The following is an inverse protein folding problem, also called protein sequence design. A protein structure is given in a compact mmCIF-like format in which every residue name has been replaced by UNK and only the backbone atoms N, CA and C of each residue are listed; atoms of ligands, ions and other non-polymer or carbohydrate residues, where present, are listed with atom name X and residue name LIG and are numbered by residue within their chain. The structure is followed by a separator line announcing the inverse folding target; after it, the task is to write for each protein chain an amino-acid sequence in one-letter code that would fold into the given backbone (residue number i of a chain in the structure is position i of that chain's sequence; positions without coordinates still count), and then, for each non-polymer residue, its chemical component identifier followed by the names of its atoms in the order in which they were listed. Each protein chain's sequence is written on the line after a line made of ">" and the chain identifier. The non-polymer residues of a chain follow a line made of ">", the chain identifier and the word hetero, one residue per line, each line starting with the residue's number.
data_IF_462077703886
#
_entry.id   IF_462077703886
#
_cell.length_a   1.000
_cell.length_b   1.000
_cell.length_c   1.000
_cell.angle_alpha   90.00
_cell.angle_beta   90.00
_cell.angle_gamma   90.00
#
_symmetry.space_group_name_H-M   'P 1'
#
loop_
_entity.id
_entity.type
_entity.pdbx_description
1 polymer ?
#
# COMPACT_ATOMS: atom_id res chain seq x y z
N UNK A 1 -38.66 -31.09 -37.24
CA UNK A 1 -38.57 -29.45 -36.81
C UNK A 1 -37.25 -29.79 -36.18
N UNK A 2 -36.13 -29.45 -36.36
CA UNK A 2 -34.90 -29.77 -35.69
C UNK A 2 -34.62 -28.89 -35.46
N UNK A 3 -34.79 -28.06 -34.13
CA UNK A 3 -34.00 -27.31 -33.17
C UNK A 3 -33.19 -28.09 -32.65
N UNK A 4 -31.50 -27.59 -33.00
CA UNK A 4 -30.07 -27.88 -32.65
C UNK A 4 -29.84 -26.94 -31.19
N UNK A 5 -30.29 -27.54 -30.22
CA UNK A 5 -29.36 -27.05 -29.07
C UNK A 5 -28.13 -26.94 -29.26
N UNK A 6 -27.41 -25.28 -29.70
CA UNK A 6 -25.95 -25.29 -28.97
C UNK A 6 -25.33 -25.61 -28.17
N UNK A 7 -25.25 -26.65 -27.68
CA UNK A 7 -24.80 -27.43 -26.53
C UNK A 7 -23.58 -26.93 -26.59
N UNK A 8 -22.69 -25.55 -26.51
CA UNK A 8 -21.58 -25.02 -26.73
C UNK A 8 -20.36 -25.86 -25.26
N UNK A 9 -20.69 -27.06 -25.13
CA UNK A 9 -19.81 -27.53 -23.98
C UNK A 9 -18.53 -27.20 -24.05
N UNK A 10 -18.08 -26.11 -23.37
CA UNK A 10 -16.92 -25.70 -23.02
C UNK A 10 -15.70 -26.97 -22.85
N UNK A 11 -14.52 -26.99 -24.11
CA UNK A 11 -13.94 -27.86 -23.58
C UNK A 11 -13.09 -27.96 -22.16
N UNK A 12 -12.95 -28.78 -21.28
CA UNK A 12 -12.05 -29.23 -20.39
C UNK A 12 -10.58 -28.20 -20.25
N UNK A 13 -10.57 -28.05 -21.28
CA UNK A 13 -8.66 -27.51 -22.46
C UNK A 13 -9.09 -26.18 -21.26
N UNK A 14 -9.68 -25.20 -22.48
CA UNK A 14 -10.19 -24.11 -22.43
C UNK A 14 -9.91 -23.27 -20.68
N UNK A 15 -10.73 -24.67 -19.79
CA UNK A 15 -10.92 -23.90 -18.61
C UNK A 15 -9.51 -24.13 -17.65
N UNK A 16 -8.60 -25.35 -18.08
CA UNK A 16 -7.24 -25.45 -17.34
C UNK A 16 -6.40 -24.13 -18.06
N UNK A 17 -6.59 -23.22 -19.07
CA UNK A 17 -5.40 -22.36 -19.71
C UNK A 17 -6.18 -21.18 -18.91
N UNK A 18 -7.20 -21.26 -19.10
CA UNK A 18 -7.96 -20.19 -18.03
C UNK A 18 -7.45 -20.00 -16.88
N UNK A 19 -7.20 -20.83 -16.17
CA UNK A 19 -6.84 -21.21 -14.21
C UNK A 19 -6.08 -20.78 -14.67
N UNK A 20 -4.97 -21.40 -15.67
CA UNK A 20 -3.33 -21.09 -15.24
C UNK A 20 -2.69 -19.23 -15.77
N UNK A 21 -3.76 -19.14 -16.76
CA UNK A 21 -4.02 -17.64 -17.23
C UNK A 21 -3.82 -16.74 -15.60
N UNK A 22 -4.95 -16.85 -14.86
CA UNK A 22 -5.03 -16.72 -13.54
C UNK A 22 -4.15 -16.71 -12.82
N UNK A 23 -3.58 -17.83 -12.44
CA UNK A 23 -2.68 -17.70 -11.61
C UNK A 23 -0.94 -17.22 -12.03
N UNK A 24 -0.96 -16.61 -13.46
CA UNK A 24 0.43 -16.40 -13.66
C UNK A 24 0.36 -15.12 -13.18
N UNK A 25 -1.49 -14.49 -13.74
CA UNK A 25 -1.71 -12.87 -13.30
C UNK A 25 -1.67 -12.46 -11.77
N UNK A 26 -1.83 -13.59 -10.97
CA UNK A 26 -1.79 -13.36 -9.47
C UNK A 26 -0.38 -13.76 -9.27
N UNK A 27 0.19 -14.35 -9.96
CA UNK A 27 2.09 -14.15 -9.57
C UNK A 27 2.71 -12.99 -9.62
N UNK A 28 2.15 -12.00 -10.56
CA UNK A 28 2.64 -11.16 -11.71
C UNK A 28 2.06 -9.82 -10.53
N UNK A 29 1.12 -10.04 -10.04
CA UNK A 29 0.40 -9.05 -8.64
C UNK A 29 1.19 -9.40 -7.40
N UNK A 30 1.41 -10.72 -7.09
CA UNK A 30 2.46 -10.74 -5.54
C UNK A 30 3.83 -10.19 -5.81
N UNK A 31 4.64 -9.86 -6.86
CA UNK A 31 5.63 -9.13 -7.20
C UNK A 31 5.73 -7.76 -7.29
N UNK A 32 4.52 -7.30 -7.27
CA UNK A 32 3.79 -5.53 -7.56
C UNK A 32 2.99 -5.44 -5.73
N UNK A 33 2.55 -6.15 -5.26
CA UNK A 33 2.41 -5.99 -3.55
C UNK A 33 3.56 -5.73 -3.09
N UNK A 34 4.63 -6.56 -3.42
CA UNK A 34 5.81 -6.38 -2.66
C UNK A 34 6.51 -4.68 -2.59
N UNK A 35 6.40 -4.64 -4.27
CA UNK A 35 7.00 -3.57 -4.44
C UNK A 35 5.96 -2.41 -4.01
N UNK A 36 4.86 -2.30 -3.54
CA UNK A 36 3.93 -1.45 -3.07
C UNK A 36 4.05 -1.02 -1.25
N UNK A 37 4.22 -2.16 -1.03
CA UNK A 37 4.48 -2.98 0.47
C UNK A 37 6.31 -1.68 0.74
N UNK A 38 6.67 -2.69 -0.34
CA UNK A 38 8.31 -1.68 0.20
C UNK A 38 8.12 0.25 -0.08
N UNK A 39 7.72 0.29 -0.86
CA UNK A 39 7.28 1.98 -1.14
C UNK A 39 6.40 2.36 -0.24
N UNK A 40 5.53 1.57 0.44
CA UNK A 40 4.83 2.39 1.53
C UNK A 40 5.83 2.39 2.73
N UNK A 41 6.43 1.39 3.50
CA UNK A 41 7.28 1.45 3.87
C UNK A 41 8.24 2.49 4.14
N UNK A 42 8.55 2.60 2.94
CA UNK A 42 9.70 3.94 2.70
C UNK A 42 9.33 5.28 3.02
N UNK A 43 7.96 5.52 2.85
CA UNK A 43 7.45 6.72 2.78
C UNK A 43 7.08 6.77 4.17
N UNK A 44 6.35 5.97 5.14
CA UNK A 44 6.35 5.95 6.30
C UNK A 44 8.11 6.30 6.86
N UNK A 45 8.90 5.33 6.78
CA UNK A 45 10.16 5.65 7.05
C UNK A 45 10.42 6.88 6.92
N UNK A 46 10.08 7.64 5.77
CA UNK A 46 10.27 9.35 5.44
C UNK A 46 9.51 10.35 6.29
N UNK A 47 8.61 10.17 6.65
CA UNK A 47 7.48 10.44 7.37
C UNK A 47 8.28 10.62 8.41
N UNK A 48 8.75 9.80 9.50
CA UNK A 48 9.33 9.62 10.67
C UNK A 48 10.50 10.50 10.47
N UNK A 49 11.42 10.51 9.55
CA UNK A 49 12.65 11.20 9.64
C UNK A 49 12.29 12.44 9.84
N UNK A 50 11.35 12.47 8.89
CA UNK A 50 10.80 13.94 9.03
C UNK A 50 10.13 14.71 10.24
N UNK A 51 9.14 13.63 10.65
CA UNK A 51 9.03 14.12 12.33
C UNK A 51 10.04 14.06 12.96
N UNK A 52 11.23 13.51 13.59
CA UNK A 52 12.49 13.98 14.16
C UNK A 52 13.40 15.22 13.34
N UNK A 53 13.01 15.40 12.52
CA UNK A 53 14.13 17.11 12.22
C UNK A 53 13.17 17.79 12.24
N UNK A 54 11.61 17.79 12.65
CA UNK A 54 10.52 19.23 12.77
C UNK A 54 10.71 19.18 14.44
N UNK A 55 10.91 18.08 15.27
CA UNK A 55 10.73 18.20 16.77
C UNK A 55 12.52 18.81 17.18
N UNK A 56 13.59 18.54 16.44
CA UNK A 56 14.87 18.59 17.17
C UNK A 56 14.70 20.22 16.65
N UNK A 57 14.46 20.45 15.72
CA UNK A 57 14.53 22.06 15.52
C UNK A 57 13.52 22.89 15.78
N UNK A 58 12.33 22.20 16.64
CA UNK A 58 11.39 22.93 17.10
C UNK A 58 12.28 22.77 18.80
N UNK A 59 12.93 22.08 19.24
CA UNK A 59 13.52 21.73 20.49
C UNK A 59 14.64 22.99 20.29
N UNK A 60 15.43 23.02 19.51
CA UNK A 60 16.46 24.35 19.00
C UNK A 60 15.60 25.69 18.96
N UNK A 61 14.73 25.74 18.46
CA UNK A 61 14.33 27.09 18.50
C UNK A 61 13.05 27.20 19.36
N UNK A 62 12.77 26.80 20.10
CA UNK A 62 11.76 27.29 21.29
C UNK A 62 12.84 27.08 22.86
N UNK A 63 14.12 26.65 22.74
CA UNK A 63 14.88 27.08 23.66
C UNK A 63 15.23 28.32 24.15
N UNK A 64 14.32 29.04 24.18
CA UNK A 64 14.80 30.43 24.94
C UNK A 64 14.86 31.64 23.85
N UNK A 65 14.59 31.06 22.76
CA UNK A 65 14.70 32.52 21.73
C UNK A 65 13.40 33.53 21.41
N UNK A 66 13.33 34.73 21.73
CA UNK A 66 12.45 35.72 21.78
C UNK A 66 11.98 36.13 20.39
N UNK A 67 10.40 36.38 20.49
CA UNK A 67 10.06 37.29 18.96
C UNK A 67 11.17 38.02 18.08
N UNK A 68 11.03 37.57 16.88
CA UNK A 68 11.47 38.34 16.20
C UNK A 68 11.28 39.72 16.06
N UNK A 69 12.19 40.66 15.98
CA UNK A 69 11.66 42.21 15.76
C UNK A 69 13.01 42.71 14.61
N UNK A 70 11.89 43.42 13.83
CA UNK A 70 12.29 44.50 13.74
C UNK A 70 12.67 45.48 13.98
N UNK A 71 14.22 46.30 13.28
CA UNK A 71 14.49 47.69 13.46
C UNK A 71 13.66 48.83 13.51
N UNK A 72 13.76 49.36 13.70
CA UNK A 72 12.78 51.11 12.95
C UNK A 72 13.03 51.42 11.80
N UNK A 73 13.44 51.25 11.25
CA UNK A 73 14.14 51.22 9.66
C UNK A 73 13.55 50.05 9.16
N UNK A 74 13.37 49.02 10.14
CA UNK A 74 12.85 47.77 9.08
C UNK A 74 14.04 46.76 8.62
N UNK A 75 14.53 46.94 9.01
CA UNK A 75 16.02 45.88 8.65
C UNK A 75 15.84 45.01 10.02
N UNK A 76 16.17 43.72 9.52
CA UNK A 76 16.82 42.03 9.93
C UNK A 76 17.94 42.41 10.52
N UNK A 77 18.38 41.75 12.23
CA UNK A 77 19.87 42.16 12.18
C UNK A 77 19.95 40.69 12.32
N UNK A 78 21.82 40.09 12.66
CA UNK A 78 22.11 38.58 12.17
C UNK A 78 21.26 37.78 12.67
N UNK A 79 21.16 37.95 14.15
CA UNK A 79 20.42 36.91 14.61
C UNK A 79 18.82 36.48 14.68
N UNK A 80 17.99 37.11 14.31
CA UNK A 80 16.80 37.38 14.18
C UNK A 80 16.23 36.95 12.23
N UNK A 81 17.56 36.79 11.64
CA UNK A 81 17.73 36.31 10.25
C UNK A 81 18.18 35.03 10.43
N UNK A 82 18.70 34.18 11.31
CA UNK A 82 19.08 33.14 11.67
C UNK A 82 17.99 32.44 12.04
N UNK A 83 17.04 33.21 13.31
CA UNK A 83 15.82 32.43 13.29
C UNK A 83 14.91 32.41 12.17
N UNK A 84 14.56 33.21 11.38
CA UNK A 84 13.95 33.13 10.38
C UNK A 84 14.03 31.86 8.86
N UNK A 85 15.80 31.60 9.14
CA UNK A 85 15.83 30.53 8.54
C UNK A 85 15.42 29.37 8.97
N UNK A 86 15.94 29.19 10.39
CA UNK A 86 15.13 28.00 11.28
C UNK A 86 13.79 27.27 10.77
N UNK A 87 12.74 28.69 10.84
CA UNK A 87 11.88 28.55 10.86
C UNK A 87 11.32 28.10 9.61
N UNK A 88 11.98 28.76 8.16
CA UNK A 88 11.69 28.19 7.10
C UNK A 88 12.24 26.81 6.61
N UNK A 89 13.47 26.27 7.56
CA UNK A 89 13.43 25.18 7.40
C UNK A 89 12.93 24.19 8.06
N UNK A 90 11.73 24.34 9.23
CA UNK A 90 10.77 23.81 10.37
C UNK A 90 9.45 23.89 8.85
N UNK A 91 9.35 24.92 8.12
CA UNK A 91 8.31 24.82 7.25
C UNK A 91 8.74 23.70 6.21
N UNK A 92 9.79 23.72 5.76
CA UNK A 92 10.29 22.98 4.60
C UNK A 92 10.22 21.11 5.16
N UNK A 93 10.49 20.86 6.69
CA UNK A 93 10.69 19.42 6.93
C UNK A 93 8.84 18.80 7.27
N UNK A 94 8.08 19.90 7.98
CA UNK A 94 6.69 19.81 8.17
C UNK A 94 6.20 19.63 6.78
N UNK A 95 6.53 20.89 5.55
CA UNK A 95 5.94 20.54 4.20
C UNK A 95 6.24 18.59 3.65
N UNK A 96 7.15 18.52 3.87
CA UNK A 96 8.04 16.86 3.24
C UNK A 96 7.33 15.53 4.25
N UNK A 97 7.13 16.18 5.62
CA UNK A 97 6.81 15.06 6.59
C UNK A 97 5.17 15.25 5.75
N UNK A 98 4.41 15.77 5.50
CA UNK A 98 3.20 16.01 4.79
C UNK A 98 2.87 15.42 3.10
N UNK A 99 4.10 15.48 2.60
CA UNK A 99 4.18 14.61 1.12
C UNK A 99 4.37 13.00 1.13
N UNK A 100 5.24 12.94 2.57
CA UNK A 100 5.45 11.56 2.64
C UNK A 100 4.39 11.20 2.97
N UNK A 101 3.41 11.37 4.10
CA UNK A 101 2.70 10.85 4.34
C UNK A 101 1.52 10.61 3.70
N UNK A 102 1.05 11.62 2.39
CA UNK A 102 0.02 11.34 1.72
C UNK A 102 0.43 10.14 0.44
N UNK A 103 2.00 10.06 -0.01
CA UNK A 103 2.94 9.22 -0.67
C UNK A 103 2.48 7.77 -0.11
N UNK A 104 2.51 7.67 1.46
CA UNK A 104 2.28 6.46 1.97
C UNK A 104 0.92 6.14 1.71
N UNK A 105 0.20 6.99 1.99
CA UNK A 105 -2.22 7.06 1.75
C UNK A 105 -2.57 6.29 0.80
N UNK A 106 -1.50 7.04 -0.57
CA UNK A 106 -1.69 6.31 -1.81
C UNK A 106 -1.07 5.09 -2.18
N UNK A 107 0.24 4.63 -1.67
CA UNK A 107 0.28 3.23 -1.93
C UNK A 107 -0.17 2.36 -0.59
N UNK A 108 -0.80 2.77 0.30
CA UNK A 108 -1.60 1.95 1.42
C UNK A 108 -3.10 1.53 0.57
N UNK A 109 -3.16 2.37 -0.25
CA UNK A 109 -4.71 2.06 -0.39
C UNK A 109 -4.73 1.57 -2.10
N UNK A 110 -3.61 1.45 -2.65
CA UNK A 110 -3.15 0.71 -3.82
C UNK A 110 -2.70 -1.03 -3.80
N UNK A 111 -1.91 -1.14 -2.33
CA UNK A 111 -1.97 -2.19 -2.06
C UNK A 111 -3.10 -2.66 -1.20
N UNK A 112 -3.86 -2.58 -0.57
CA UNK A 112 -5.70 -3.17 -0.70
C UNK A 112 -6.13 -3.17 -1.36
N UNK A 113 -6.64 -2.41 -2.41
CA UNK A 113 -6.81 -2.45 -3.42
C UNK A 113 -6.26 -3.84 -4.39
N UNK A 114 -5.32 -4.14 -4.43
CA UNK A 114 -4.06 -5.33 -5.43
C UNK A 114 -4.98 -6.63 -4.68
N UNK A 115 -5.01 -6.48 -3.23
CA UNK A 115 -5.46 -7.57 -2.24
C UNK A 115 -6.14 -8.33 -2.50
N UNK A 116 -7.57 -7.21 -2.81
CA UNK A 116 -8.93 -7.26 -3.44
C UNK A 116 -9.30 -7.75 -4.64
N UNK A 117 -8.14 -7.47 -5.69
CA UNK A 117 -8.61 -8.13 -7.03
C UNK A 117 -7.40 -9.63 -7.34
N UNK A 118 -6.69 -9.54 -6.49
CA UNK A 118 -5.87 -10.88 -6.08
C UNK A 118 -6.99 -12.00 -5.83
N UNK A 119 -7.95 -11.27 -4.09
CA UNK A 119 -8.86 -12.53 -3.53
C UNK A 119 -9.95 -12.34 -4.85
N UNK A 120 -10.60 -11.59 -5.50
CA UNK A 120 -11.51 -11.57 -6.88
C UNK A 120 -11.01 -13.11 -7.91
N UNK A 121 -9.79 -12.73 -7.66
CA UNK A 121 -8.91 -13.41 -8.94
C UNK A 121 -8.65 -15.07 -8.57
N UNK A 122 -8.75 -15.49 -7.24
CA UNK A 122 -8.60 -17.00 -6.61
C UNK A 122 -9.91 -17.40 -6.25
N UNK A 123 -10.90 -16.65 -6.10
CA UNK A 123 -12.36 -16.96 -6.53
C UNK A 123 -12.83 -17.19 -7.87
N UNK A 124 -12.50 -16.48 -8.78
CA UNK A 124 -12.60 -16.95 -10.21
C UNK A 124 -11.44 -18.14 -10.90
N UNK A 125 -11.03 -18.42 -10.38
CA UNK A 125 -10.26 -19.55 -9.88
C UNK A 125 -11.54 -20.73 -9.69
N UNK A 126 -11.90 -20.95 -8.35
CA UNK A 126 -12.36 -22.02 -7.68
C UNK A 126 -13.93 -21.67 -8.83
N UNK A 127 -14.57 -21.13 -8.99
CA UNK A 127 -15.37 -21.19 -9.98
C UNK A 127 -15.31 -21.73 -11.09
N UNK A 128 -14.44 -21.68 -11.89
CA UNK A 128 -13.90 -22.70 -13.21
C UNK A 128 -13.71 -23.84 -12.59
N UNK A 129 -12.62 -24.03 -11.52
CA UNK A 129 -12.71 -25.37 -10.64
C UNK A 129 -14.01 -26.13 -10.80
N UNK A 130 -14.91 -25.55 -10.45
CA UNK A 130 -16.19 -26.06 -9.52
C UNK A 130 -16.77 -26.06 -11.00
N UNK A 131 -16.77 -25.56 -12.20
CA UNK A 131 -17.88 -25.93 -13.44
C UNK A 131 -16.64 -27.07 -14.22
N UNK A 132 -15.94 -27.87 -13.66
CA UNK A 132 -15.22 -29.18 -14.23
C UNK A 132 -15.65 -30.16 -13.64
N UNK A 133 -16.18 -30.90 -13.97
CA UNK A 133 -16.82 -32.55 -13.65
C UNK A 133 -15.88 -33.03 -12.58
N UNK A 134 -16.55 -33.07 -11.02
CA UNK A 134 -16.08 -33.37 -9.64
C UNK A 134 -14.99 -34.91 -9.88
N UNK A 135 -14.53 -35.42 -11.05
CA UNK A 135 -13.43 -36.90 -11.13
C UNK A 135 -11.95 -37.02 -11.31
N UNK A 136 -11.51 -35.76 -10.97
CA UNK A 136 -10.40 -35.09 -10.74
C UNK A 136 -9.20 -35.20 -9.83
N UNK A 137 -8.61 -35.40 -9.35
CA UNK A 137 -8.07 -35.49 -8.06
C UNK A 137 -6.66 -34.44 -7.85
N UNK A 138 -6.61 -33.87 -9.37
CA UNK A 138 -5.86 -32.47 -9.57
C UNK A 138 -6.60 -31.54 -9.39
N UNK A 139 -7.47 -31.30 -9.53
CA UNK A 139 -8.67 -30.48 -9.98
C UNK A 139 -9.25 -30.43 -8.31
N UNK A 140 -9.34 -31.18 -6.99
CA UNK A 140 -9.46 -30.75 -5.92
C UNK A 140 -8.42 -30.16 -5.17
N UNK A 141 -6.70 -30.56 -5.41
CA UNK A 141 -5.73 -30.31 -5.27
C UNK A 141 -5.54 -28.53 -5.23
N UNK A 142 -5.71 -28.42 -7.13
CA UNK A 142 -6.08 -26.70 -6.79
C UNK A 142 -6.85 -26.42 -6.53
N UNK A 143 -8.19 -26.38 -6.23
CA UNK A 143 -9.30 -25.81 -5.30
C UNK A 143 -8.89 -25.39 -4.32
N UNK A 144 -8.07 -27.03 -3.28
CA UNK A 144 -7.39 -26.41 -2.05
C UNK A 144 -6.32 -25.05 -2.18
N UNK A 145 -5.50 -25.58 -3.08
CA UNK A 145 -4.70 -24.13 -3.16
C UNK A 145 -4.74 -23.15 -3.51
N UNK A 146 -5.74 -22.57 -4.35
CA UNK A 146 -6.50 -21.45 -4.32
C UNK A 146 -7.04 -20.84 -2.75
N UNK A 147 -8.14 -22.05 -2.14
CA UNK A 147 -8.65 -21.55 -1.02
C UNK A 147 -7.14 -20.99 -0.20
N UNK A 148 -6.50 -21.61 0.33
CA UNK A 148 -5.12 -21.35 0.90
C UNK A 148 -4.74 -20.37 0.35
N UNK A 149 -4.15 -19.80 -0.76
CA UNK A 149 -3.74 -18.65 -1.40
C UNK A 149 -4.61 -17.56 -0.57
N UNK A 150 -6.05 -17.60 -0.82
CA UNK A 150 -7.22 -17.25 -0.66
C UNK A 150 -7.08 -15.82 0.72
N UNK A 151 -7.02 -17.35 1.64
CA UNK A 151 -6.73 -17.05 3.10
C UNK A 151 -5.75 -16.97 3.39
N UNK A 152 -4.24 -16.40 3.16
CA UNK A 152 -3.09 -16.21 2.79
C UNK A 152 -3.19 -14.75 2.67
N UNK A 153 -4.07 -14.26 1.76
CA UNK A 153 -4.11 -13.09 1.29
C UNK A 153 -4.77 -12.27 2.41
N UNK A 154 -6.13 -12.88 3.45
CA UNK A 154 -6.63 -12.15 4.25
C UNK A 154 -5.76 -11.70 5.23
N UNK A 155 -4.97 -12.54 5.59
CA UNK A 155 -3.93 -12.80 7.07
C UNK A 155 -3.22 -11.95 6.49
N UNK A 156 -2.39 -11.69 5.84
CA UNK A 156 -1.56 -10.56 4.75
C UNK A 156 -2.44 -9.28 4.82
N UNK A 157 -3.54 -9.29 4.48
CA UNK A 157 -4.35 -7.71 4.49
C UNK A 157 -4.06 -7.03 5.96
N UNK A 158 -4.21 -8.27 6.71
CA UNK A 158 -4.69 -7.80 8.54
C UNK A 158 -3.28 -7.34 9.06
N UNK A 159 -2.54 -8.50 8.71
CA UNK A 159 -1.17 -8.08 9.25
C UNK A 159 -0.50 -6.51 8.97
N UNK A 160 -0.81 -6.87 7.76
CA UNK A 160 -0.39 -5.14 7.07
C UNK A 160 -1.40 -3.96 7.96
N UNK A 161 -2.40 -4.01 7.75
CA UNK A 161 -3.29 -3.11 8.39
C UNK A 161 -3.01 -2.65 9.83
N UNK A 162 -2.74 -3.97 10.29
CA UNK A 162 -2.22 -3.35 12.28
C UNK A 162 -0.84 -3.21 12.34
N UNK A 163 0.06 -3.53 11.16
CA UNK A 163 1.67 -2.63 11.39
C UNK A 163 1.65 -1.57 11.04
N UNK A 164 0.86 -0.91 10.12
CA UNK A 164 0.51 0.42 9.50
C UNK A 164 -0.11 0.96 10.55
N UNK A 165 -0.91 0.77 11.16
CA UNK A 165 -2.20 1.02 11.97
C UNK A 165 -1.25 1.78 13.59
N UNK A 166 -0.50 0.20 14.10
CA UNK A 166 0.55 1.14 15.32
C UNK A 166 1.55 1.74 14.82
N UNK A 167 2.13 1.70 13.50
CA UNK A 167 2.84 3.13 13.20
C UNK A 167 2.41 4.20 12.88
N UNK A 168 1.36 4.24 12.18
CA UNK A 168 0.60 5.45 12.59
C UNK A 168 0.02 6.62 14.17
N UNK A 169 0.13 5.19 14.79
CA UNK A 169 -0.09 5.94 16.32
C UNK A 169 0.94 6.18 16.87
N UNK A 170 2.11 5.66 16.64
CA UNK A 170 4.05 6.23 17.20
C UNK A 170 4.15 7.60 16.70
N UNK A 171 3.37 7.98 15.64
CA UNK A 171 3.48 9.25 14.97
C UNK A 171 2.81 10.23 15.62
N UNK A 172 1.97 10.08 16.63
CA UNK A 172 0.70 11.38 17.14
C UNK A 172 1.01 11.10 18.80
#
# INVERSE_FOLDING_TARGET
>A
MHDLDHDTSIIPRDIIHQVNDLKVKNTSNDDELLKIRLSANNHLFECNHYNLQVTQHRLVFMGGHPLIHTRPDGSINHFNSGKIHYAIKLLEFDKKKADALSAFHTAQKRYFKLIEEMKETELEIQQLLSSLNKDGEEEDKEMQESRKRFTSLEETRAQMMEGWLDWLAELS
#
